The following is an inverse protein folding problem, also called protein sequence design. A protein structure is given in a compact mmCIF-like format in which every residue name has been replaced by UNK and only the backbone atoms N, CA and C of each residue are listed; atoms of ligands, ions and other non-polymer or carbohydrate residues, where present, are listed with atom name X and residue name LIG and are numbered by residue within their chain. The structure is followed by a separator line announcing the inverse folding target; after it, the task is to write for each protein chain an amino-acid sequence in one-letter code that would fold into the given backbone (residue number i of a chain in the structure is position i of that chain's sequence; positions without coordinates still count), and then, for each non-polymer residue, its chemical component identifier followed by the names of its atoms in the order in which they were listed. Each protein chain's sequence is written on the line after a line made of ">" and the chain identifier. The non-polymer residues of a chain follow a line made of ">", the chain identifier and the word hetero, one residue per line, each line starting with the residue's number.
data_IF_808482848396
#
_entry.id   IF_808482848396
#
_cell.length_a   1.000
_cell.length_b   1.000
_cell.length_c   1.000
_cell.angle_alpha   90.00
_cell.angle_beta   90.00
_cell.angle_gamma   90.00
#
_symmetry.space_group_name_H-M   'P 1'
#
loop_
_entity.id
_entity.type
_entity.pdbx_description
1 polymer ?
#
# COMPACT_ATOMS: atom_id res chain seq x y z
N UNK A 1 9.83 -20.44 16.42
CA UNK A 1 9.81 -20.99 15.56
C UNK A 1 10.68 -22.56 15.52
N UNK A 2 10.22 -23.68 14.65
CA UNK A 2 11.38 -24.73 14.44
C UNK A 2 12.69 -24.45 13.72
N UNK A 3 14.17 -24.93 14.15
CA UNK A 3 14.84 -24.48 12.91
C UNK A 3 14.97 -25.03 11.25
N UNK A 4 13.99 -25.47 11.05
CA UNK A 4 13.90 -26.51 9.79
C UNK A 4 13.01 -24.88 9.22
N UNK A 5 12.48 -24.79 9.80
CA UNK A 5 11.14 -23.10 9.13
C UNK A 5 12.35 -22.49 9.10
N UNK A 6 13.14 -21.60 10.08
CA UNK A 6 14.13 -20.78 9.77
C UNK A 6 15.48 -21.26 8.41
N UNK A 7 15.59 -22.15 7.94
CA UNK A 7 16.36 -22.81 7.08
C UNK A 7 15.46 -22.56 5.64
N UNK A 8 14.31 -23.17 5.58
CA UNK A 8 13.69 -23.44 4.57
C UNK A 8 13.30 -21.79 3.88
N UNK A 9 12.84 -20.95 5.14
CA UNK A 9 12.42 -19.32 4.54
C UNK A 9 13.35 -18.95 4.19
N UNK A 10 15.05 -19.03 4.70
CA UNK A 10 16.18 -18.87 3.99
C UNK A 10 16.28 -18.75 2.55
N UNK A 11 16.03 -20.19 2.16
CA UNK A 11 16.24 -21.09 0.99
C UNK A 11 15.13 -20.92 -0.02
N UNK A 12 14.03 -20.57 0.27
CA UNK A 12 12.90 -20.56 -0.55
C UNK A 12 11.55 -19.68 0.45
N UNK A 13 11.64 -18.04 0.36
CA UNK A 13 11.04 -17.07 0.93
C UNK A 13 9.21 -17.14 0.59
N UNK A 14 9.19 -17.77 -0.26
CA UNK A 14 7.92 -18.24 -1.09
C UNK A 14 7.06 -19.22 -0.15
N UNK A 15 7.73 -20.12 0.35
CA UNK A 15 7.14 -20.81 1.12
C UNK A 15 6.55 -20.10 2.64
N UNK A 16 7.07 -18.86 2.83
CA UNK A 16 6.03 -18.13 3.83
C UNK A 16 4.44 -18.16 3.59
N UNK A 17 4.40 -17.76 2.74
CA UNK A 17 3.16 -17.12 1.93
C UNK A 17 1.78 -18.60 2.23
N UNK A 18 2.45 -19.72 2.49
CA UNK A 18 1.69 -21.13 2.90
C UNK A 18 1.31 -21.15 4.51
N UNK A 19 2.23 -20.11 5.02
CA UNK A 19 2.38 -20.36 6.21
C UNK A 19 0.81 -20.26 6.93
N UNK A 20 0.58 -20.81 8.56
CA UNK A 20 -0.29 -19.98 8.57
C UNK A 20 0.24 -18.30 9.47
N UNK A 21 -0.72 -17.69 10.13
CA UNK A 21 -0.41 -15.92 10.43
C UNK A 21 0.73 -15.71 11.11
N UNK A 22 0.56 -16.42 12.32
CA UNK A 22 1.24 -16.21 13.17
C UNK A 22 2.94 -16.88 13.09
N UNK A 23 3.00 -17.93 12.33
CA UNK A 23 3.75 -18.31 11.42
C UNK A 23 4.62 -17.52 10.48
N UNK A 24 4.03 -16.76 9.69
CA UNK A 24 4.32 -15.44 8.74
C UNK A 24 4.98 -14.84 9.43
N UNK A 25 4.19 -13.72 10.36
CA UNK A 25 4.46 -13.00 11.15
C UNK A 25 6.03 -13.23 11.88
N UNK A 26 6.13 -14.38 12.65
CA UNK A 26 7.15 -15.05 13.43
C UNK A 26 8.72 -14.80 12.00
N UNK A 27 8.21 -15.35 10.86
CA UNK A 27 9.35 -15.83 9.82
C UNK A 27 9.49 -13.96 9.35
N UNK A 28 8.20 -13.25 9.02
CA UNK A 28 8.92 -11.71 8.99
C UNK A 28 9.79 -10.58 9.62
N UNK A 29 9.03 -11.57 11.04
CA UNK A 29 10.13 -10.35 12.34
C UNK A 29 11.63 -11.44 12.19
N UNK A 30 11.97 -12.25 11.33
CA UNK A 30 13.35 -13.04 11.87
C UNK A 30 14.15 -12.83 10.59
N UNK A 31 12.74 -12.42 9.22
CA UNK A 31 14.28 -12.19 7.86
C UNK A 31 13.11 -10.94 7.14
N UNK A 32 13.29 -9.52 7.99
CA UNK A 32 12.51 -8.50 6.93
C UNK A 32 12.83 -8.27 5.42
N UNK A 33 11.98 -7.69 4.73
CA UNK A 33 12.29 -7.63 3.44
C UNK A 33 12.62 -6.21 3.15
N UNK A 34 13.53 -5.33 2.85
CA UNK A 34 13.82 -4.23 2.54
C UNK A 34 12.37 -3.58 1.68
N UNK A 35 12.31 -2.17 2.19
CA UNK A 35 10.99 -1.54 1.77
C UNK A 35 11.21 -0.96 0.21
N UNK A 36 12.37 -0.95 -0.49
CA UNK A 36 13.08 -1.21 -1.59
C UNK A 36 12.55 -1.99 -2.51
N UNK A 37 12.83 -3.08 -1.80
CA UNK A 37 12.62 -4.70 -2.73
C UNK A 37 11.08 -4.81 -2.84
N UNK A 38 10.45 -4.79 -1.46
CA UNK A 38 8.35 -4.62 -2.45
C UNK A 38 8.10 -3.83 -2.66
N UNK A 39 8.92 -2.87 -3.23
CA UNK A 39 8.58 -1.61 -4.10
C UNK A 39 8.87 -2.18 -5.53
N UNK A 40 10.19 -2.69 -5.55
CA UNK A 40 10.59 -3.41 -6.69
C UNK A 40 9.72 -4.35 -7.41
N UNK A 41 9.62 -5.30 -6.22
CA UNK A 41 8.49 -6.56 -6.57
C UNK A 41 7.31 -6.39 -6.92
N UNK A 42 6.43 -5.57 -6.33
CA UNK A 42 5.29 -4.63 -7.13
C UNK A 42 5.78 -3.98 -8.38
N UNK A 43 6.36 -3.39 -8.78
CA UNK A 43 6.66 -2.58 -9.56
C UNK A 43 7.09 -3.81 -10.82
N UNK A 44 7.86 -4.45 -10.98
CA UNK A 44 8.15 -6.20 -11.95
C UNK A 44 6.54 -7.09 -12.26
N UNK A 45 5.43 -6.94 -11.49
CA UNK A 45 4.47 -7.39 -10.91
C UNK A 45 3.48 -7.17 -12.05
N UNK A 46 3.03 -6.08 -11.40
CA UNK A 46 2.19 -4.59 -11.82
C UNK A 46 2.61 -4.68 -13.47
N UNK A 47 4.19 -3.87 -13.57
CA UNK A 47 4.51 -4.02 -15.31
C UNK A 47 4.43 -5.48 -15.87
N UNK A 48 4.25 -6.46 -15.32
CA UNK A 48 4.70 -7.74 -16.06
C UNK A 48 2.68 -7.79 -16.16
N UNK A 49 1.37 -7.16 -15.52
CA UNK A 49 0.19 -7.38 -15.45
C UNK A 49 0.04 -6.59 -16.93
N UNK A 50 0.39 -5.15 -16.95
CA UNK A 50 0.58 -4.08 -17.78
C UNK A 50 0.83 -4.23 -18.91
N UNK A 51 1.63 -5.31 -19.04
CA UNK A 51 2.58 -5.76 -20.66
C UNK A 51 1.15 -6.63 -21.25
N UNK A 52 0.70 -7.39 -20.46
CA UNK A 52 0.22 -8.50 -21.33
C UNK A 52 -1.09 -7.83 -21.64
N UNK A 53 -1.55 -6.74 -20.69
CA UNK A 53 -3.31 -6.17 -21.80
C UNK A 53 -2.76 -5.05 -22.23
N UNK A 54 -1.72 -4.59 -22.58
CA UNK A 54 -1.21 -3.86 -23.46
C UNK A 54 -0.96 -4.60 -24.77
N UNK A 55 -0.55 -6.11 -24.52
CA UNK A 55 -0.61 -6.80 -25.98
C UNK A 55 -1.89 -7.10 -26.39
N UNK A 56 -2.83 -7.33 -25.39
CA UNK A 56 -4.27 -7.61 -26.17
C UNK A 56 -4.78 -6.61 -26.56
N UNK A 57 -4.73 -4.83 -26.11
CA UNK A 57 -4.85 -3.80 -26.13
C UNK A 57 -4.54 -3.65 -27.94
N UNK A 58 -3.69 -3.80 -28.34
CA UNK A 58 -2.65 -3.92 -29.28
C UNK A 58 -3.13 -4.74 -30.61
N UNK A 59 -3.72 -6.07 -29.98
CA UNK A 59 -4.02 -7.35 -31.40
C UNK A 59 -5.40 -6.85 -31.23
N UNK A 60 -6.35 -6.02 -30.79
CA UNK A 60 -7.84 -6.07 -30.39
C UNK A 60 -8.09 -5.38 -31.70
N UNK A 61 -7.62 -4.41 -32.07
CA UNK A 61 -8.05 -3.71 -33.14
C UNK A 61 -9.40 -2.91 -33.14
N UNK A 62 -9.33 -2.26 -32.07
CA UNK A 62 -10.47 -1.67 -31.44
C UNK A 62 -11.70 -2.32 -30.64
N UNK A 63 -11.63 -3.54 -30.84
CA UNK A 63 -12.91 -4.07 -30.36
C UNK A 63 -12.50 -5.71 -29.09
N UNK A 64 -12.71 -5.29 -27.87
CA UNK A 64 -11.79 -5.55 -26.65
C UNK A 64 -12.82 -6.67 -25.91
N UNK A 65 -12.31 -7.63 -25.61
CA UNK A 65 -13.51 -8.35 -24.82
C UNK A 65 -13.83 -8.27 -23.83
N UNK A 66 -15.33 -8.25 -23.52
CA UNK A 66 -16.10 -7.96 -22.70
C UNK A 66 -15.63 -8.26 -21.17
N UNK A 67 -14.91 -9.04 -20.61
CA UNK A 67 -14.43 -9.20 -19.81
C UNK A 67 -13.51 -8.68 -19.63
N UNK A 68 -12.68 -7.90 -20.36
CA UNK A 68 -10.95 -7.19 -20.38
C UNK A 68 -10.59 -6.41 -19.52
N UNK A 69 -11.46 -5.80 -18.62
CA UNK A 69 -11.50 -4.73 -17.65
C UNK A 69 -11.40 -5.90 -16.24
N UNK A 70 -11.96 -6.80 -16.19
CA UNK A 70 -12.79 -7.28 -15.02
C UNK A 70 -11.19 -8.37 -14.82
N UNK A 71 -10.83 -9.06 -15.85
CA UNK A 71 -9.83 -10.01 -15.67
C UNK A 71 -8.46 -8.75 -15.69
N UNK A 72 -8.21 -7.52 -16.44
CA UNK A 72 -6.95 -7.08 -15.84
C UNK A 72 -7.63 -7.13 -14.03
N UNK A 73 -8.61 -6.31 -13.63
CA UNK A 73 -8.19 -6.11 -11.81
C UNK A 73 -7.94 -7.40 -11.23
N UNK A 74 -8.48 -8.57 -12.07
CA UNK A 74 -8.55 -9.41 -11.25
C UNK A 74 -6.93 -9.68 -10.80
N UNK A 75 -6.29 -9.80 -12.46
CA UNK A 75 -5.30 -10.49 -12.72
C UNK A 75 -4.30 -9.59 -11.65
N UNK A 76 -4.36 -8.58 -11.55
CA UNK A 76 -3.63 -7.48 -10.96
C UNK A 76 -3.98 -7.51 -9.35
N UNK A 77 -4.82 -8.43 -8.90
CA UNK A 77 -5.17 -8.25 -7.72
C UNK A 77 -4.32 -9.54 -6.99
N UNK A 78 -4.50 -10.73 -8.00
CA UNK A 78 -3.63 -11.90 -7.95
C UNK A 78 -2.57 -11.51 -7.51
N UNK A 79 -1.83 -10.81 -8.38
CA UNK A 79 -0.11 -10.51 -8.29
C UNK A 79 -0.04 -9.62 -7.42
N UNK A 80 -0.35 -8.60 -6.78
CA UNK A 80 -0.26 -7.65 -6.08
C UNK A 80 -0.48 -8.04 -4.15
N UNK A 81 -1.17 -9.36 -4.01
CA UNK A 81 -1.81 -9.62 -3.13
C UNK A 81 -0.56 -10.28 -2.18
N UNK A 82 0.75 -10.94 -2.58
CA UNK A 82 1.67 -11.50 -1.85
C UNK A 82 2.45 -10.46 -1.30
N UNK A 83 2.88 -9.60 -1.91
CA UNK A 83 4.03 -8.24 -1.50
C UNK A 83 3.47 -6.98 -0.91
N UNK A 84 1.84 -7.33 -1.16
CA UNK A 84 1.02 -6.26 0.00
C UNK A 84 0.65 -6.66 1.27
N UNK A 85 1.33 -7.84 1.43
CA UNK A 85 0.36 -8.29 2.19
C UNK A 85 1.71 -8.51 3.16
N UNK A 86 3.23 -9.14 2.55
CA UNK A 86 4.52 -9.07 2.85
C UNK A 86 5.05 -7.64 3.75
N UNK A 87 4.26 -6.60 3.47
CA UNK A 87 4.34 -4.94 3.98
C UNK A 87 3.78 -5.17 5.37
N UNK A 88 2.30 -5.55 5.14
CA UNK A 88 1.65 -5.12 6.02
C UNK A 88 2.03 -6.62 7.03
N UNK A 89 2.33 -7.37 7.58
CA UNK A 89 3.16 -7.97 8.31
C UNK A 89 4.51 -7.85 8.46
N UNK A 90 4.96 -7.35 8.01
CA UNK A 90 6.00 -6.14 8.36
C UNK A 90 6.05 -5.39 9.26
N UNK A 91 5.14 -4.70 8.83
CA UNK A 91 4.77 -3.53 9.68
C UNK A 91 3.99 -3.73 11.39
N UNK A 92 3.24 -4.89 11.06
CA UNK A 92 2.79 -5.15 12.28
C UNK A 92 3.99 -6.22 13.07
N UNK A 93 4.57 -6.60 12.45
CA UNK A 93 5.85 -6.89 13.26
C UNK A 93 6.90 -6.13 14.21
N UNK A 94 7.00 -4.92 13.30
CA UNK A 94 7.29 -3.58 14.44
C UNK A 94 6.56 -3.06 15.23
N UNK A 95 5.28 -3.67 15.45
CA UNK A 95 4.45 -3.12 16.75
C UNK A 95 4.05 -4.32 17.66
N UNK A 96 4.99 -5.85 17.41
CA UNK A 96 4.62 -6.98 17.61
C UNK A 96 4.80 -7.02 19.43
N UNK A 97 5.33 -5.77 19.95
CA UNK A 97 5.75 -5.52 21.60
C UNK A 97 4.58 -5.00 22.18
N UNK A 98 4.09 -4.56 21.21
CA UNK A 98 2.32 -4.22 21.69
C UNK A 98 0.95 -4.90 21.94
N UNK A 99 1.71 -5.83 20.91
CA UNK A 99 0.47 -7.24 20.54
C UNK A 99 0.14 -7.94 22.02
N UNK A 100 0.94 -7.73 22.80
CA UNK A 100 0.69 -8.48 24.26
C UNK A 100 -0.41 -8.17 25.24
N UNK A 101 -0.24 -6.69 24.74
CA UNK A 101 -2.01 -6.05 25.34
C UNK A 101 -3.30 -5.77 24.63
N UNK A 102 -3.37 -6.97 23.40
CA UNK A 102 -4.42 -6.65 22.54
C UNK A 102 -5.08 -8.24 22.41
N UNK A 103 -6.43 -8.69 22.31
CA UNK A 103 -6.93 -9.60 21.95
C UNK A 103 -6.11 -10.14 20.42
N UNK A 104 -5.05 -11.01 20.54
CA UNK A 104 -4.48 -11.33 19.13
C UNK A 104 -4.58 -11.99 18.41
N UNK A 105 -6.06 -12.87 18.69
CA UNK A 105 -7.01 -13.04 17.86
C UNK A 105 -8.25 -12.35 16.80
N UNK A 106 -8.20 -11.86 17.38
CA UNK A 106 -9.68 -10.22 16.80
C UNK A 106 -8.52 -9.16 16.21
N UNK A 107 -7.43 -9.27 16.51
CA UNK A 107 -7.06 -7.85 16.30
C UNK A 107 -5.98 -8.58 14.69
N UNK A 108 -5.63 -9.54 14.71
CA UNK A 108 -5.51 -10.60 13.57
C UNK A 108 -6.42 -10.74 12.44
N UNK A 109 -7.49 -11.12 12.94
CA UNK A 109 -8.79 -10.74 11.45
C UNK A 109 -8.88 -9.23 11.32
N UNK A 110 -9.14 -8.48 11.99
CA UNK A 110 -9.22 -7.16 11.74
C UNK A 110 -8.00 -6.93 10.97
N UNK A 111 -7.01 -6.81 10.80
CA UNK A 111 -5.65 -6.75 10.28
C UNK A 111 -5.93 -7.34 8.50
N UNK A 112 -6.20 -8.48 8.82
CA UNK A 112 -6.35 -9.24 7.52
C UNK A 112 -7.38 -8.79 6.40
N UNK A 113 -8.37 -8.73 7.43
CA UNK A 113 -9.46 -7.92 6.95
C UNK A 113 -9.09 -6.47 6.28
N UNK A 114 -8.65 -5.89 6.87
CA UNK A 114 -7.99 -4.46 6.25
C UNK A 114 -6.91 -4.51 5.29
N UNK A 115 -6.05 -5.65 4.99
CA UNK A 115 -4.96 -5.86 4.13
C UNK A 115 -5.91 -6.20 2.86
N UNK A 116 -6.94 -7.33 3.20
CA UNK A 116 -7.68 -7.48 2.04
C UNK A 116 -8.30 -6.73 1.06
N UNK A 117 -9.07 -5.48 2.15
CA UNK A 117 -9.77 -4.25 1.40
C UNK A 117 -8.89 -3.33 0.96
N UNK A 118 -7.04 -2.90 1.28
CA UNK A 118 -6.24 -2.43 0.60
C UNK A 118 -5.89 -2.89 -0.44
N UNK A 119 -5.65 -4.39 -0.48
CA UNK A 119 -5.21 -5.10 -1.87
C UNK A 119 -6.46 -4.46 -2.87
N UNK A 120 -8.03 -5.08 -2.44
CA UNK A 120 -8.82 -4.67 -3.57
C UNK A 120 -8.99 -3.29 -3.99
N UNK A 121 -9.04 -2.38 -3.04
CA UNK A 121 -8.77 -0.86 -3.47
C UNK A 121 -7.98 -1.13 -4.44
N UNK A 122 -6.69 -0.99 -4.32
CA UNK A 122 -5.69 -0.80 -5.06
C UNK A 122 -5.83 -1.42 -6.61
N UNK A 123 -5.99 -2.92 -6.62
CA UNK A 123 -6.02 -3.18 -7.83
C UNK A 123 -7.23 -2.83 -8.50
N UNK A 124 -8.73 -2.56 -8.16
CA UNK A 124 -9.62 -1.76 -8.67
C UNK A 124 -9.83 -0.52 -8.44
N UNK A 125 -8.65 0.49 -7.86
CA UNK A 125 -8.19 1.37 -8.52
C UNK A 125 -7.21 2.04 -9.54
N UNK A 126 -6.21 1.00 -9.94
CA UNK A 126 -5.53 0.54 -11.00
C UNK A 126 -6.66 0.63 -12.53
N UNK A 127 -7.14 -0.05 -12.02
CA UNK A 127 -8.05 -1.10 -13.31
C UNK A 127 -8.91 0.07 -13.75
N UNK A 128 -10.10 0.83 -12.77
CA UNK A 128 -11.00 1.67 -12.98
C UNK A 128 -10.24 3.35 -13.81
N UNK A 129 -9.04 3.66 -13.27
CA UNK A 129 -8.29 4.84 -13.71
C UNK A 129 -7.51 4.46 -14.81
N UNK A 130 -7.33 3.14 -15.36
CA UNK A 130 -7.01 2.45 -16.54
C UNK A 130 -7.90 2.80 -17.68
N UNK A 131 -9.21 2.16 -16.97
CA UNK A 131 -10.74 1.97 -18.18
C UNK A 131 -11.53 3.71 -18.24
N UNK A 132 -10.99 4.14 -17.22
CA UNK A 132 -11.55 5.74 -17.32
C UNK A 132 -10.83 6.26 -18.56
N UNK A 133 -9.55 6.52 -18.72
CA UNK A 133 -8.58 6.75 -19.33
C UNK A 133 -8.80 6.05 -20.98
N UNK A 134 -9.34 5.09 -21.11
CA UNK A 134 -9.19 4.49 -21.84
C UNK A 134 -10.54 5.32 -22.63
N UNK A 135 -11.68 5.45 -22.02
CA UNK A 135 -12.93 5.48 -22.18
C UNK A 135 -13.12 6.98 -22.86
N UNK A 136 -11.91 7.86 -22.45
CA UNK A 136 -11.85 9.16 -22.42
C UNK A 136 -11.17 9.08 -23.83
N UNK A 137 -10.11 8.31 -23.64
CA UNK A 137 -9.71 8.79 -25.20
C UNK A 137 -10.88 7.99 -26.37
N UNK A 138 -11.62 7.14 -26.25
CA UNK A 138 -12.88 6.98 -26.86
C UNK A 138 -13.67 7.73 -27.60
N UNK A 139 -13.83 8.67 -26.54
CA UNK A 139 -14.98 9.85 -26.63
C UNK A 139 -14.80 10.84 -27.25
N UNK A 140 -13.15 11.17 -26.92
CA UNK A 140 -12.27 12.35 -27.85
C UNK A 140 -11.86 11.81 -29.31
N UNK A 141 -12.33 10.70 -29.53
CA UNK A 141 -12.26 10.47 -31.07
C UNK A 141 -11.14 10.27 -31.88
N UNK A 142 -9.98 9.65 -31.02
CA UNK A 142 -8.91 9.78 -31.78
C UNK A 142 -8.66 8.65 -32.01
N UNK A 143 -7.35 8.49 -33.18
CA UNK A 143 -7.47 6.95 -34.06
C UNK A 143 -7.50 5.60 -32.56
N UNK A 144 -7.57 4.75 -33.18
CA UNK A 144 -7.45 3.48 -32.23
C UNK A 144 -5.84 3.13 -31.99
N UNK A 145 -4.50 3.63 -32.43
CA UNK A 145 -3.40 3.63 -32.69
C UNK A 145 -3.01 4.35 -31.65
N UNK A 146 -3.17 5.66 -31.99
CA UNK A 146 -3.08 6.42 -30.92
C UNK A 146 -3.74 6.00 -29.35
N UNK A 147 -4.95 5.23 -29.45
CA UNK A 147 -4.90 5.04 -28.17
C UNK A 147 -4.38 3.84 -27.35
N UNK A 148 -4.31 2.91 -28.20
CA UNK A 148 -2.58 2.09 -27.68
C UNK A 148 -1.46 2.95 -27.48
N UNK A 149 -0.80 3.99 -28.34
CA UNK A 149 0.56 4.89 -27.95
C UNK A 149 0.09 5.50 -26.44
N UNK A 150 -1.04 6.02 -26.27
CA UNK A 150 -1.57 6.59 -25.27
C UNK A 150 -2.01 5.87 -23.76
N UNK A 151 -1.77 5.08 -23.85
CA UNK A 151 -2.08 3.44 -23.25
C UNK A 151 -1.13 2.89 -22.91
N UNK A 152 -0.12 2.97 -24.10
CA UNK A 152 1.37 2.34 -23.49
C UNK A 152 1.91 3.15 -22.59
N UNK A 153 2.23 4.38 -22.90
CA UNK A 153 2.68 5.56 -21.39
C UNK A 153 2.13 5.37 -19.98
N UNK A 154 0.77 5.16 -20.28
CA UNK A 154 -0.39 4.67 -19.03
C UNK A 154 0.45 3.10 -17.81
N UNK A 155 0.73 2.05 -18.87
CA UNK A 155 1.17 0.74 -18.86
C UNK A 155 3.09 0.57 -18.69
N UNK A 156 3.17 1.61 -18.66
CA UNK A 156 5.65 2.17 -18.42
C UNK A 156 5.53 1.59 -17.16
N UNK A 157 6.81 0.98 -17.31
CA UNK A 157 7.65 0.66 -15.71
C UNK A 157 7.46 2.07 -14.93
N UNK A 158 7.63 3.31 -15.43
CA UNK A 158 7.60 4.21 -14.05
C UNK A 158 6.44 4.63 -13.89
N UNK A 159 5.40 3.87 -14.31
CA UNK A 159 4.44 4.26 -14.04
C UNK A 159 3.55 2.96 -12.69
N UNK A 160 4.32 1.90 -12.80
CA UNK A 160 3.66 0.83 -12.68
C UNK A 160 4.97 0.59 -11.24
N UNK A 161 5.93 1.53 -11.10
CA UNK A 161 6.44 1.96 -9.96
C UNK A 161 6.06 3.07 -9.71
N UNK A 162 5.54 4.19 -9.48
CA UNK A 162 4.52 4.98 -8.85
C UNK A 162 3.35 4.65 -8.18
N UNK A 163 2.56 3.64 -8.63
CA UNK A 163 1.76 2.71 -8.27
C UNK A 163 2.12 2.00 -6.87
N UNK A 164 3.19 1.39 -6.99
CA UNK A 164 4.24 0.39 -6.18
C UNK A 164 4.23 1.37 -4.96
N UNK A 165 5.14 2.15 -5.43
CA UNK A 165 5.52 3.14 -4.11
C UNK A 165 3.89 3.38 -3.36
N UNK A 166 3.26 4.26 -4.06
CA UNK A 166 2.07 5.16 -3.50
C UNK A 166 1.27 3.79 -2.89
N UNK A 167 0.87 3.09 -3.08
CA UNK A 167 0.23 2.16 -2.49
C UNK A 167 0.68 1.04 -1.99
N UNK A 168 1.88 0.54 -1.76
CA UNK A 168 2.59 0.33 -0.49
C UNK A 168 2.40 1.03 0.76
N UNK A 169 2.41 2.31 0.44
CA UNK A 169 2.48 3.64 1.26
C UNK A 169 1.22 3.88 1.67
N UNK A 170 0.14 3.79 1.02
CA UNK A 170 -1.58 3.46 1.18
C UNK A 170 -1.29 2.34 2.52
N UNK A 171 -1.27 0.97 1.75
CA UNK A 171 -1.78 -0.41 2.70
C UNK A 171 -0.90 -0.12 4.26
N UNK A 172 0.58 0.61 4.79
CA UNK A 172 0.83 0.59 5.57
C UNK A 172 0.01 1.97 6.65
N UNK A 173 -0.37 2.65 6.03
CA UNK A 173 -1.68 3.93 6.49
C UNK A 173 -2.91 2.77 6.93
N UNK A 174 -3.53 2.37 6.16
CA UNK A 174 -4.23 1.49 6.38
C UNK A 174 -3.95 1.05 7.63
N UNK A 175 -3.34 -0.02 8.03
CA UNK A 175 -2.30 -0.55 8.60
C UNK A 175 -2.76 -0.27 9.73
N UNK A 176 -2.18 1.31 9.68
CA UNK A 176 -1.95 2.17 11.50
C UNK A 176 -3.40 2.28 11.65
N UNK A 177 -4.23 2.60 10.94
CA UNK A 177 -5.43 2.93 11.15
C UNK A 177 -6.29 2.08 11.85
N UNK A 178 -6.42 0.58 11.65
CA UNK A 178 -6.86 -0.74 11.75
C UNK A 178 -6.10 -0.56 13.43
N UNK A 179 -4.57 -0.78 13.37
CA UNK A 179 -4.40 -1.33 14.73
C UNK A 179 -4.81 -0.23 15.99
N UNK A 180 -4.68 1.37 15.52
CA UNK A 180 -4.91 2.38 16.42
C UNK A 180 -6.18 2.03 16.99
N UNK A 181 -7.81 1.88 15.99
CA UNK A 181 -9.10 1.42 16.41
C UNK A 181 -8.89 0.26 17.18
N UNK A 182 -8.13 -0.72 16.86
CA UNK A 182 -8.19 -1.73 17.68
C UNK A 182 -7.64 -1.48 19.12
N UNK A 183 -6.99 -1.33 19.18
CA UNK A 183 -6.27 -0.44 20.36
C UNK A 183 -7.57 0.66 21.42
N UNK A 184 -7.62 1.76 20.02
CA UNK A 184 -8.74 2.32 21.02
C UNK A 184 -10.35 1.65 21.41
N UNK A 185 -10.86 0.21 21.02
CA UNK A 185 -11.51 -0.87 21.47
C UNK A 185 -11.01 -1.47 22.26
N UNK A 186 -10.18 -1.43 22.68
CA UNK A 186 -9.66 -2.07 24.28
C UNK A 186 -9.37 -1.46 25.28
N UNK A 187 -10.01 -0.04 25.33
CA UNK A 187 -9.79 0.96 26.11
C UNK A 187 -8.37 1.25 26.15
N UNK A 188 -7.13 1.22 24.95
CA UNK A 188 -6.09 1.35 25.03
C UNK A 188 -5.89 2.79 24.50
N UNK A 189 -5.25 4.11 24.63
CA UNK A 189 -5.39 5.44 23.97
C UNK A 189 -3.58 4.77 23.44
N UNK A 190 -4.33 5.55 22.08
CA UNK A 190 -3.41 5.86 21.06
C UNK A 190 -3.13 6.75 20.21
N UNK A 191 -1.67 7.05 19.80
CA UNK A 191 -1.99 8.06 19.16
C UNK A 191 -1.13 8.11 17.48
N UNK A 192 -1.69 8.51 16.44
CA UNK A 192 -0.47 8.17 15.07
C UNK A 192 -0.01 9.45 14.88
N UNK A 193 1.60 9.22 14.62
CA UNK A 193 2.61 9.99 13.79
C UNK A 193 2.68 10.04 12.93
N UNK A 194 3.04 11.44 12.25
CA UNK A 194 3.40 10.96 10.63
C UNK A 194 5.13 10.95 10.73
N UNK A 195 5.80 9.97 10.29
CA UNK A 195 6.98 9.86 10.16
C UNK A 195 7.75 10.16 8.68
N UNK A 196 8.32 10.99 8.43
CA UNK A 196 8.79 11.72 6.86
C UNK A 196 9.41 10.83 6.82
N UNK A 197 9.84 9.90 5.56
CA UNK A 197 10.85 9.33 5.22
C UNK A 197 12.19 10.02 4.23
N UNK A 198 13.45 9.49 4.85
CA UNK A 198 14.40 10.50 5.14
C UNK A 198 14.62 10.92 3.15
N UNK A 199 14.02 10.34 2.07
CA UNK A 199 13.97 11.34 0.86
C UNK A 199 13.03 11.91 0.61
N UNK A 200 12.17 12.11 1.84
CA UNK A 200 10.85 13.17 1.78
C UNK A 200 11.07 14.33 2.75
N UNK A 201 12.06 14.30 3.39
CA UNK A 201 12.04 15.42 4.47
C UNK A 201 12.78 16.64 3.69
N UNK A 202 13.03 16.91 2.30
CA UNK A 202 12.95 18.23 1.84
C UNK A 202 11.31 18.32 0.78
N UNK A 203 10.68 17.37 0.81
CA UNK A 203 9.11 18.03 0.16
C UNK A 203 8.34 18.44 0.83
N UNK A 204 8.43 19.48 -0.31
CA UNK A 204 7.38 20.74 0.42
C UNK A 204 5.96 20.39 0.98
N UNK A 205 5.57 19.32 0.73
CA UNK A 205 3.94 18.93 1.30
C UNK A 205 4.47 17.32 2.75
N UNK A 206 5.31 16.84 2.63
CA UNK A 206 5.72 15.98 3.62
C UNK A 206 6.29 16.35 4.78
N UNK A 207 7.44 17.51 4.43
CA UNK A 207 8.31 17.56 5.53
C UNK A 207 7.42 18.90 6.90
N UNK A 208 6.79 19.75 6.28
CA UNK A 208 6.17 20.41 7.51
C UNK A 208 5.06 19.28 8.50
N UNK A 209 4.75 18.03 8.07
CA UNK A 209 4.06 16.99 8.93
C UNK A 209 4.75 15.85 9.30
N UNK A 210 6.39 15.93 9.41
CA UNK A 210 6.98 15.43 10.08
C UNK A 210 6.77 15.42 11.66
N UNK A 211 6.94 14.10 12.32
CA UNK A 211 6.42 13.96 13.70
C UNK A 211 5.57 14.60 14.08
N UNK A 212 4.67 15.55 13.30
CA UNK A 212 3.24 15.81 13.66
C UNK A 212 2.01 14.39 13.85
N UNK A 213 1.47 14.64 15.26
CA UNK A 213 0.18 13.84 15.46
C UNK A 213 -1.15 13.75 14.69
N UNK A 214 -1.52 12.82 14.24
CA UNK A 214 -2.93 13.09 12.96
C UNK A 214 -3.77 13.85 13.63
N UNK A 215 -3.75 14.53 14.55
CA UNK A 215 -4.71 15.52 14.81
C UNK A 215 -4.35 16.60 15.39
N UNK A 216 -3.22 17.06 14.92
CA UNK A 216 -2.41 18.11 14.50
C UNK A 216 -2.52 18.68 13.64
N UNK A 217 -2.85 20.40 13.61
CA UNK A 217 -3.26 20.95 12.39
C UNK A 217 -1.31 20.99 11.70
N UNK A 218 -1.33 21.17 10.50
CA UNK A 218 -0.41 21.62 9.43
C UNK A 218 -0.20 21.85 8.63
N UNK A 219 0.17 23.46 8.36
CA UNK A 219 0.15 24.07 7.46
C UNK A 219 1.17 23.64 6.32
N UNK A 220 0.71 23.74 5.00
CA UNK A 220 1.59 23.50 4.12
C UNK A 220 1.66 24.55 3.10
N UNK A 221 2.87 24.74 2.31
CA UNK A 221 2.88 25.97 1.45
C UNK A 221 2.05 25.67 -0.30
N UNK A 222 1.89 24.30 -0.45
CA UNK A 222 0.86 24.02 -1.00
C UNK A 222 -0.43 22.94 -1.12
N UNK A 223 -0.92 23.20 0.41
CA UNK A 223 -2.22 22.44 0.54
C UNK A 223 -1.87 21.01 0.08
N UNK A 224 -2.91 19.93 1.20
CA UNK A 224 -2.63 18.73 1.56
C UNK A 224 -3.62 17.84 0.10
N UNK A 225 -3.03 16.61 -0.17
CA UNK A 225 -3.80 16.00 -1.20
C UNK A 225 -5.34 15.34 -0.96
N UNK A 226 -6.11 15.81 -1.37
CA UNK A 226 -7.38 15.30 -1.33
C UNK A 226 -7.99 16.98 -0.90
N UNK A 227 -7.85 18.20 -1.21
CA UNK A 227 -8.35 19.62 -1.11
C UNK A 227 -8.59 19.96 0.38
N UNK A 228 -7.70 19.78 1.55
CA UNK A 228 -7.07 19.87 2.46
C UNK A 228 -6.47 21.38 2.32
N UNK A 229 -7.11 22.44 2.77
CA UNK A 229 -6.66 23.66 2.50
C UNK A 229 -5.19 24.03 3.74
N UNK A 230 -4.49 24.92 3.97
CA UNK A 230 -3.96 25.77 4.68
C UNK A 230 -4.72 25.47 6.50
N UNK A 231 -4.63 25.14 7.17
CA UNK A 231 -4.86 24.68 8.76
C UNK A 231 -5.99 23.08 8.82
N UNK A 232 -5.97 23.02 7.55
CA UNK A 232 -6.78 21.32 8.00
C UNK A 232 -6.13 20.30 8.51
N UNK A 233 -6.21 19.41 8.82
CA UNK A 233 -5.81 18.01 9.64
C UNK A 233 -4.91 17.37 8.57
N UNK A 234 -3.97 16.91 7.92
CA UNK A 234 -2.92 16.69 7.02
C UNK A 234 -3.49 15.29 6.95
N UNK A 235 -4.19 14.19 6.40
CA UNK A 235 -4.72 12.88 6.15
C UNK A 235 -3.84 11.70 6.31
N UNK A 236 -3.95 10.32 5.86
CA UNK A 236 -2.95 9.46 6.27
C UNK A 236 -1.94 9.73 4.76
N UNK A 237 -0.94 8.86 4.75
CA UNK A 237 0.10 8.52 3.60
C UNK A 237 -0.62 7.44 2.16
N UNK A 238 -0.60 7.94 1.21
CA UNK A 238 0.41 8.30 0.42
C UNK A 238 -0.22 10.22 0.46
N UNK A 239 0.71 11.16 0.68
CA UNK A 239 -0.04 12.26 0.90
C UNK A 239 0.18 13.11 -0.74
N UNK A 240 0.83 12.62 -1.73
CA UNK A 240 1.44 12.65 -3.08
C UNK A 240 1.37 10.92 -3.88
N UNK A 241 1.77 11.10 -5.28
CA UNK A 241 2.26 10.43 -6.22
C UNK A 241 3.72 9.95 -5.59
N UNK A 242 4.05 8.20 -5.56
CA UNK A 242 4.96 8.45 -5.20
C UNK A 242 5.90 9.15 -3.65
N UNK A 243 4.74 9.44 -2.53
CA UNK A 243 4.95 9.48 -1.37
C UNK A 243 5.39 8.61 -0.48
N UNK A 244 6.73 7.94 0.15
CA UNK A 244 7.35 6.86 0.74
C UNK A 244 7.31 7.29 2.18
N UNK A 245 6.49 8.45 3.22
CA UNK A 245 6.35 8.77 4.37
C UNK A 245 5.27 7.09 5.09
N UNK A 246 5.04 7.35 6.24
CA UNK A 246 4.48 6.17 7.12
C UNK A 246 4.18 6.85 8.30
N UNK A 247 3.17 5.96 9.01
CA UNK A 247 2.65 6.64 10.23
C UNK A 247 2.92 5.62 11.26
N UNK A 248 3.47 6.23 12.12
CA UNK A 248 3.25 4.98 13.67
C UNK A 248 2.56 5.35 14.50
N UNK A 249 1.73 3.88 14.66
CA UNK A 249 1.12 4.44 16.32
C UNK A 249 1.84 4.15 17.70
N UNK A 250 1.94 4.88 18.42
CA UNK A 250 2.26 5.42 19.31
C UNK A 250 1.14 4.86 20.82
N UNK A 251 1.86 4.60 21.65
CA UNK A 251 1.12 4.37 22.94
C UNK A 251 1.56 5.82 23.66
N UNK A 252 0.77 6.15 24.71
CA UNK A 252 1.32 7.42 25.28
C UNK A 252 1.82 7.02 26.18
N UNK A 253 3.31 7.43 27.29
CA UNK A 253 3.87 6.86 27.92
C UNK A 253 3.25 7.06 29.06
N UNK A 254 2.86 6.50 30.15
CA UNK A 254 2.59 6.92 31.45
C UNK A 254 3.19 7.98 32.18
N UNK A 255 2.44 8.73 32.13
CA UNK A 255 3.10 9.95 33.04
C UNK A 255 3.04 9.19 34.62
N UNK A 256 4.06 8.99 35.57
CA UNK A 256 4.21 8.70 36.77
C UNK A 256 3.14 9.58 37.08
N UNK A 257 2.40 9.07 37.55
CA UNK A 257 0.99 9.31 38.83
C UNK A 257 2.14 10.02 39.96
N UNK A 258 2.44 11.07 39.98
CA UNK A 258 2.98 12.13 41.44
C UNK A 258 2.00 11.49 42.34
#
# INVERSE_FOLDING_TARGET
>A
MNKAIQQAVKLYPSVIDYLSLPNRLAARKAAPIPRDELERRLTRLISGVERRYLSVLENSGGSLPFTFWQDYERDLREQIAAPMRSQIEQSFTNYSDYVNFIDQAGAVGDIDTAMTRAIDEVARGVADTSRRQFEALLREGVSYDEIVERMALRFSSGHAEQIAITELTRAEAHFADALASRLSEQGVQSQIRWQTSEDEKVCPICSPADHKLRDEAINTPRGGWNGQTWGDRFGRPPAHPRCRCLTIVELPTRRPSG
#
